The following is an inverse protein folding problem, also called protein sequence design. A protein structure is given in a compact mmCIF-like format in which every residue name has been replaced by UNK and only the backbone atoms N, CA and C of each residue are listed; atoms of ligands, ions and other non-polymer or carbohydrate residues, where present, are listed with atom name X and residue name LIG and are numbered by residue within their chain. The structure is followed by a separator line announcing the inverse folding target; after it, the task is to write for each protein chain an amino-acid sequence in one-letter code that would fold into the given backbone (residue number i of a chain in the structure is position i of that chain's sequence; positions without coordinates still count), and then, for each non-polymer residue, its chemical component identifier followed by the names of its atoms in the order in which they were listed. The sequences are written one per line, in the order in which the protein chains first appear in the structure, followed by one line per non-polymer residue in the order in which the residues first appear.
data_IF_483614560289
#
_entry.id   IF_483614560289
#
_cell.length_a   1.000
_cell.length_b   1.000
_cell.length_c   1.000
_cell.angle_alpha   90.00
_cell.angle_beta   90.00
_cell.angle_gamma   90.00
#
_symmetry.space_group_name_H-M   'P 1'
#
loop_
_entity.id
_entity.type
_entity.pdbx_description
1 polymer ?
#
# COMPACT_ATOMS: atom_id res chain seq x y z
N UNK A 1 -18.13 21.55 22.09
CA UNK A 1 -17.32 20.12 23.17
C UNK A 1 -18.73 19.92 24.48
N UNK A 2 -19.58 21.08 25.18
CA UNK A 2 -20.06 21.18 25.60
C UNK A 2 -21.32 19.85 25.10
N UNK A 3 -22.03 19.55 24.21
CA UNK A 3 -22.85 18.65 23.91
C UNK A 3 -23.07 17.49 23.81
N UNK A 4 -21.40 16.95 24.08
CA UNK A 4 -21.41 15.00 24.23
C UNK A 4 -21.92 14.63 25.43
N UNK A 5 -22.99 13.88 24.82
CA UNK A 5 -23.65 12.64 25.42
C UNK A 5 -23.97 11.97 25.07
N UNK A 6 -24.17 10.09 26.10
CA UNK A 6 -24.48 9.33 25.36
C UNK A 6 -25.41 8.49 26.31
N UNK A 7 -26.99 7.55 25.69
CA UNK A 7 -27.84 7.35 26.29
C UNK A 7 -27.49 5.73 27.18
N UNK A 8 -27.29 5.75 28.38
CA UNK A 8 -27.28 4.49 28.79
C UNK A 8 -28.23 3.60 29.19
N UNK A 9 -28.41 2.14 28.82
CA UNK A 9 -30.26 1.87 29.35
C UNK A 9 -29.29 0.47 30.20
N UNK A 10 -30.13 -0.06 31.32
CA UNK A 10 -29.99 -1.37 32.41
C UNK A 10 -30.49 -2.22 31.57
N UNK A 11 -29.78 -3.46 31.10
CA UNK A 11 -30.54 -4.45 30.23
C UNK A 11 -30.87 -5.57 31.01
N UNK A 12 -30.44 -6.09 32.21
CA UNK A 12 -31.19 -6.26 33.48
C UNK A 12 -32.91 -6.07 33.76
N UNK A 13 -32.78 -4.75 33.96
CA UNK A 13 -33.90 -4.28 33.62
C UNK A 13 -35.06 -4.54 33.15
N UNK A 14 -34.76 -4.38 31.53
CA UNK A 14 -35.00 -4.60 30.43
C UNK A 14 -35.80 -5.49 30.11
N UNK A 15 -34.80 -6.84 30.59
CA UNK A 15 -35.25 -7.93 30.68
C UNK A 15 -36.72 -8.21 31.92
N UNK A 16 -36.98 -7.88 32.73
CA UNK A 16 -37.87 -7.20 33.67
C UNK A 16 -39.01 -6.74 33.41
N UNK A 17 -39.04 -6.00 31.59
CA UNK A 17 -40.05 -5.36 31.13
C UNK A 17 -40.04 -3.74 31.86
N UNK A 18 -38.76 -3.62 32.34
CA UNK A 18 -39.01 -1.72 33.49
C UNK A 18 -37.87 -1.15 32.65
N UNK A 19 -38.23 0.18 31.08
CA UNK A 19 -37.29 0.53 30.61
C UNK A 19 -36.42 1.55 31.44
N UNK A 20 -35.13 1.34 31.70
CA UNK A 20 -34.43 2.30 32.44
C UNK A 20 -33.26 2.92 31.83
N UNK A 21 -33.17 3.64 31.45
CA UNK A 21 -31.64 4.49 30.54
C UNK A 21 -31.90 5.81 31.04
N UNK A 22 -31.01 6.65 31.29
CA UNK A 22 -30.82 8.38 31.13
C UNK A 22 -29.63 8.29 30.02
N UNK A 23 -29.49 9.89 29.70
CA UNK A 23 -28.65 10.63 29.41
C UNK A 23 -27.68 11.33 30.21
N UNK A 24 -26.19 11.03 30.05
CA UNK A 24 -24.96 11.19 30.93
C UNK A 24 -23.68 12.24 29.70
N UNK A 25 -23.48 12.92 30.86
CA UNK A 25 -22.67 13.86 29.90
C UNK A 25 -21.39 13.22 30.40
N UNK A 26 -19.91 14.01 29.73
CA UNK A 26 -18.63 13.50 29.80
C UNK A 26 -18.03 14.39 30.57
N UNK A 27 -16.78 13.93 31.66
CA UNK A 27 -16.85 12.50 31.75
C UNK A 27 -18.08 11.61 32.23
N UNK A 28 -18.23 10.92 31.93
CA UNK A 28 -19.40 9.60 32.76
C UNK A 28 -18.72 9.09 33.94
N UNK A 29 -18.84 9.51 34.95
CA UNK A 29 -18.89 8.96 36.08
C UNK A 29 -19.46 7.52 36.80
N UNK A 30 -19.06 6.50 36.87
CA UNK A 30 -19.49 5.17 36.74
C UNK A 30 -20.54 5.59 38.32
N UNK A 31 -20.64 6.18 38.91
CA UNK A 31 -21.51 6.05 40.16
C UNK A 31 -22.46 6.82 40.11
N UNK A 32 -22.58 7.93 39.67
CA UNK A 32 -23.43 8.20 38.95
C UNK A 32 -24.51 7.08 38.07
N UNK A 33 -23.94 6.53 37.22
CA UNK A 33 -24.60 5.74 35.82
C UNK A 33 -25.15 4.56 37.16
N UNK A 34 -24.90 4.36 37.85
CA UNK A 34 -24.86 3.00 39.01
C UNK A 34 -26.07 3.52 39.95
N UNK A 35 -25.84 4.52 40.19
CA UNK A 35 -27.71 5.56 41.18
C UNK A 35 -28.63 5.85 40.30
N UNK A 36 -28.49 6.27 38.78
CA UNK A 36 -29.40 6.60 38.19
C UNK A 36 -30.72 5.18 37.70
N UNK A 37 -29.55 4.16 37.03
CA UNK A 37 -29.92 3.34 36.43
C UNK A 37 -30.37 2.32 36.96
N UNK A 38 -29.30 1.94 38.27
CA UNK A 38 -29.80 1.06 39.14
C UNK A 38 -28.55 -0.08 38.90
N UNK A 39 -27.47 0.12 38.23
CA UNK A 39 -26.62 -1.06 38.30
C UNK A 39 -26.46 -2.12 39.50
N UNK A 40 -25.94 -3.10 39.55
CA UNK A 40 -25.60 -4.07 40.17
C UNK A 40 -23.82 -3.92 40.52
N UNK A 41 -23.39 -4.29 42.12
CA UNK A 41 -22.00 -4.05 42.14
C UNK A 41 -20.77 -4.21 41.33
N UNK A 42 -21.37 -5.13 40.45
CA UNK A 42 -20.67 -5.70 39.12
C UNK A 42 -20.66 -5.09 37.55
N UNK A 43 -21.21 -3.82 37.99
CA UNK A 43 -21.50 -3.27 36.42
C UNK A 43 -21.86 -4.51 35.30
N UNK A 44 -22.39 -5.66 35.44
CA UNK A 44 -22.49 -6.21 34.42
C UNK A 44 -23.67 -6.10 32.81
N UNK A 45 -24.54 -5.45 33.03
CA UNK A 45 -25.82 -5.43 32.59
C UNK A 45 -26.21 -3.79 31.84
N UNK A 46 -25.19 -2.68 31.11
CA UNK A 46 -25.82 -2.05 30.21
C UNK A 46 -25.35 -2.34 29.25
N UNK A 47 -25.91 -1.37 28.25
CA UNK A 47 -26.03 -0.81 26.98
C UNK A 47 -26.72 0.58 26.30
N UNK A 48 -25.09 0.78 24.85
CA UNK A 48 -25.72 2.37 25.19
C UNK A 48 -26.61 2.29 23.62
N UNK A 49 -27.91 2.78 24.00
CA UNK A 49 -29.00 2.94 22.73
C UNK A 49 -29.28 4.43 22.09
N UNK A 50 -28.56 4.95 22.35
CA UNK A 50 -28.28 6.69 21.80
C UNK A 50 -27.02 7.07 22.12
N UNK A 51 -26.84 8.29 21.31
CA UNK A 51 -25.35 8.94 21.52
C UNK A 51 -25.78 10.10 20.47
N UNK A 52 -25.15 11.43 21.33
CA UNK A 52 -24.86 12.51 20.80
C UNK A 52 -22.96 12.92 20.72
N UNK A 53 -23.26 12.19 19.97
CA UNK A 53 -20.93 12.24 19.35
C UNK A 53 -20.36 12.18 18.24
N UNK A 54 -19.49 13.15 17.53
CA UNK A 54 -19.11 13.13 16.58
C UNK A 54 -18.74 11.93 15.94
N UNK A 55 -18.30 10.44 16.38
CA UNK A 55 -17.78 9.68 15.95
C UNK A 55 -19.15 8.39 16.39
N UNK A 56 -18.79 7.51 15.69
CA UNK A 56 -19.48 6.12 15.41
C UNK A 56 -18.97 5.03 16.66
N UNK A 57 -20.03 4.87 17.91
CA UNK A 57 -19.84 4.14 19.15
C UNK A 57 -20.87 2.97 19.27
N UNK A 58 -20.51 1.54 19.35
CA UNK A 58 -21.34 0.60 19.23
C UNK A 58 -22.16 0.30 20.83
N UNK A 59 -23.06 -0.30 20.36
CA UNK A 59 -23.89 -0.89 21.95
C UNK A 59 -23.45 -0.89 22.50
N UNK A 60 -22.43 -2.20 22.66
CA UNK A 60 -21.48 -2.84 24.11
C UNK A 60 -20.40 -1.93 24.21
N UNK A 61 -19.80 -0.74 23.61
CA UNK A 61 -18.90 -0.11 24.41
C UNK A 61 -18.98 0.15 25.32
N UNK A 62 -17.39 0.00 26.53
CA UNK A 62 -17.74 0.41 27.98
C UNK A 62 -17.71 2.20 28.04
N UNK A 63 -17.86 2.28 29.15
CA UNK A 63 -17.99 3.10 29.84
C UNK A 63 -16.64 3.65 30.00
N UNK A 64 -15.71 3.01 30.40
CA UNK A 64 -14.21 3.34 30.13
C UNK A 64 -13.74 3.83 28.97
N UNK A 65 -13.86 3.12 27.94
CA UNK A 65 -13.27 3.21 26.47
C UNK A 65 -13.70 4.60 26.16
N UNK A 66 -15.15 4.84 26.11
CA UNK A 66 -15.80 5.89 26.08
C UNK A 66 -15.17 6.86 26.96
N UNK A 67 -15.28 7.22 28.37
CA UNK A 67 -14.25 8.43 28.80
C UNK A 67 -13.31 8.14 28.35
N UNK A 68 -12.29 7.06 27.80
CA UNK A 68 -10.77 7.23 26.69
C UNK A 68 -10.81 8.09 25.86
N UNK A 69 -12.05 7.67 24.84
CA UNK A 69 -12.35 8.54 23.54
C UNK A 69 -12.64 9.62 23.40
N UNK A 70 -13.32 10.30 24.77
CA UNK A 70 -13.41 11.52 25.16
C UNK A 70 -12.19 12.22 26.08
N UNK A 71 -11.37 11.29 26.30
CA UNK A 71 -10.12 11.93 26.81
C UNK A 71 -9.28 12.39 25.42
N UNK A 72 -9.39 11.20 24.64
CA UNK A 72 -7.86 11.64 23.13
C UNK A 72 -8.68 12.75 22.56
N UNK A 73 -10.08 13.01 21.87
CA UNK A 73 -10.82 13.95 21.57
C UNK A 73 -10.66 15.32 22.39
N UNK A 74 -10.74 15.29 23.83
CA UNK A 74 -9.74 16.56 24.18
C UNK A 74 -8.89 17.29 24.54
N UNK A 75 -7.82 16.24 23.86
CA UNK A 75 -6.21 16.46 23.90
C UNK A 75 -6.37 17.03 22.51
N UNK A 76 -6.88 16.71 21.27
CA UNK A 76 -6.47 17.60 20.06
C UNK A 76 -6.73 19.18 20.13
N UNK A 77 -6.05 19.44 19.24
CA UNK A 77 -6.51 21.01 18.99
C UNK A 77 -7.75 21.49 18.77
N UNK A 78 -8.39 22.69 19.16
CA UNK A 78 -9.61 23.20 19.19
C UNK A 78 -10.20 22.90 17.22
N UNK A 79 -9.51 23.33 16.74
CA UNK A 79 -9.54 23.45 14.98
C UNK A 79 -10.02 21.59 14.22
N UNK A 80 -9.14 20.80 15.23
CA UNK A 80 -9.54 19.21 14.57
C UNK A 80 -11.08 19.02 15.37
N UNK A 81 -11.01 19.48 16.52
CA UNK A 81 -12.00 18.37 17.54
C UNK A 81 -13.64 19.32 16.43
N UNK A 82 -13.41 20.47 16.36
CA UNK A 82 -14.78 20.90 15.46
C UNK A 82 -14.98 20.27 13.99
N UNK A 83 -14.29 19.53 13.59
CA UNK A 83 -14.05 18.72 11.85
C UNK A 83 -13.68 17.57 12.05
N UNK A 84 -14.11 16.60 13.08
CA UNK A 84 -13.94 15.23 13.17
C UNK A 84 -14.57 14.34 12.58
N UNK A 85 -15.92 15.03 12.02
CA UNK A 85 -16.59 14.52 11.17
C UNK A 85 -15.81 13.73 9.60
N UNK A 86 -15.20 15.23 9.21
CA UNK A 86 -14.97 15.44 8.22
C UNK A 86 -13.14 14.36 8.45
N UNK A 87 -12.15 14.61 9.23
CA UNK A 87 -11.52 13.57 10.02
C UNK A 87 -11.37 12.25 9.71
N UNK A 88 -12.55 11.64 9.83
CA UNK A 88 -12.77 10.42 10.59
C UNK A 88 -13.49 9.74 8.75
N UNK A 89 -13.78 10.53 8.14
CA UNK A 89 -13.59 10.37 6.47
C UNK A 89 -11.95 9.60 6.10
N UNK A 90 -11.01 9.99 6.43
CA UNK A 90 -9.90 9.97 6.27
C UNK A 90 -9.02 8.73 7.19
N UNK A 91 -9.16 8.84 8.80
CA UNK A 91 -8.84 8.01 9.91
C UNK A 91 -9.71 6.96 10.11
N UNK A 92 -9.37 5.93 10.05
CA UNK A 92 -10.27 5.22 10.61
C UNK A 92 -11.17 5.08 12.00
N UNK A 93 -10.17 5.61 12.85
CA UNK A 93 -10.96 5.93 14.35
C UNK A 93 -10.41 7.16 14.93
N UNK A 94 -10.69 7.48 16.13
CA UNK A 94 -9.78 8.60 17.26
C UNK A 94 -8.86 8.21 17.75
N UNK A 95 -8.45 6.64 18.00
CA UNK A 95 -7.38 6.44 18.03
C UNK A 95 -6.35 6.63 16.90
N UNK A 96 -6.38 6.19 16.25
CA UNK A 96 -5.36 6.87 14.56
C UNK A 96 -5.31 8.21 14.93
N UNK A 97 -6.56 9.05 14.82
CA UNK A 97 -6.05 10.88 14.68
C UNK A 97 -5.13 11.09 15.54
N UNK A 98 -5.66 10.69 17.34
CA UNK A 98 -4.58 11.13 18.18
C UNK A 98 -3.34 10.89 18.04
N UNK A 99 -2.90 9.35 17.44
CA UNK A 99 -1.10 9.32 17.53
C UNK A 99 -0.77 9.91 16.03
N UNK A 100 -1.40 10.49 15.44
CA UNK A 100 -1.01 11.04 14.31
C UNK A 100 -1.41 12.56 14.17
N UNK A 101 -2.16 13.32 15.07
CA UNK A 101 -2.53 14.69 15.71
C UNK A 101 -1.07 15.47 14.99
N UNK A 102 0.12 15.19 15.12
CA UNK A 102 1.03 16.00 14.82
C UNK A 102 1.65 16.09 13.23
N UNK A 103 1.38 14.98 12.92
CA UNK A 103 1.72 14.61 11.73
C UNK A 103 0.55 15.74 10.88
N UNK A 104 -0.51 16.03 11.10
CA UNK A 104 -1.40 16.93 10.39
C UNK A 104 -0.84 18.77 10.81
N UNK A 105 -1.01 19.03 9.17
CA UNK A 105 -0.62 20.57 9.00
C UNK A 105 -1.62 20.97 8.88
N UNK A 106 -2.05 22.34 9.92
CA UNK A 106 -3.10 23.25 9.77
C UNK A 106 -3.32 24.61 8.95
N UNK A 107 -3.92 24.46 8.04
CA UNK A 107 -4.06 25.96 6.79
C UNK A 107 -5.09 26.13 7.13
N UNK A 108 -4.80 27.02 8.35
CA UNK A 108 -6.51 27.94 8.87
C UNK A 108 -6.41 28.74 7.43
N UNK A 109 -6.18 29.63 7.47
CA UNK A 109 -5.82 30.60 6.43
C UNK A 109 -6.14 30.44 5.07
N UNK A 110 -6.47 29.25 4.67
CA UNK A 110 -6.41 28.62 3.17
C UNK A 110 -8.31 27.99 2.94
N UNK A 111 -8.70 28.51 2.12
CA UNK A 111 -10.43 28.44 2.00
C UNK A 111 -10.06 26.67 0.81
N UNK A 112 -9.03 27.12 -0.08
CA UNK A 112 -9.02 25.90 -0.96
C UNK A 112 -7.72 25.87 -1.27
N UNK A 113 -8.05 24.87 -2.32
CA UNK A 113 -6.32 24.17 -2.86
C UNK A 113 -5.13 25.24 -3.69
N UNK A 114 -5.46 26.07 -3.95
CA UNK A 114 -5.24 27.44 -4.90
C UNK A 114 -4.25 28.41 -3.75
N UNK A 115 -4.88 28.59 -2.16
CA UNK A 115 -4.35 29.66 -1.09
C UNK A 115 -3.34 28.41 -0.87
N UNK A 116 -3.79 26.85 -0.51
CA UNK A 116 -2.43 26.29 -0.54
C UNK A 116 -1.60 26.51 -1.17
N UNK A 117 -1.37 26.34 -2.35
CA UNK A 117 -0.50 26.26 -3.36
C UNK A 117 0.32 27.59 -3.21
N UNK A 118 -0.10 28.90 -3.11
CA UNK A 118 0.17 30.08 -2.72
C UNK A 118 1.27 29.87 -1.68
N UNK A 119 0.81 29.65 -0.50
CA UNK A 119 1.03 29.27 1.14
C UNK A 119 2.69 28.58 0.68
N UNK A 120 2.63 27.23 -0.15
CA UNK A 120 4.15 26.66 0.04
C UNK A 120 4.81 27.14 -0.91
N UNK A 121 4.59 27.77 -1.89
CA UNK A 121 5.64 28.29 -3.05
C UNK A 121 6.02 30.06 -2.30
N UNK A 122 4.80 30.88 -2.12
CA UNK A 122 5.21 32.28 -1.22
C UNK A 122 5.86 32.36 -0.14
N UNK A 123 5.56 31.41 0.98
CA UNK A 123 5.63 31.68 2.57
C UNK A 123 6.78 30.08 2.64
N UNK A 124 6.72 29.12 2.62
CA UNK A 124 7.10 28.02 2.48
C UNK A 124 8.81 27.77 1.61
N UNK A 125 8.54 28.64 0.19
CA UNK A 125 9.57 28.85 -0.68
C UNK A 125 9.89 27.38 -1.16
N UNK A 126 8.71 26.43 -1.41
CA UNK A 126 8.86 25.04 -2.04
C UNK A 126 9.72 24.63 -3.66
N UNK A 127 9.78 26.14 -3.98
CA UNK A 127 10.04 26.03 -5.03
C UNK A 127 11.06 26.31 -5.31
N UNK A 128 11.60 27.29 -4.41
CA UNK A 128 12.87 28.17 -4.52
C UNK A 128 11.89 29.82 -3.97
N UNK A 129 13.47 30.64 -4.14
CA UNK A 129 12.74 32.29 -3.70
C UNK A 129 12.18 32.46 -5.05
N UNK A 130 10.86 32.94 -4.65
CA UNK A 130 10.12 33.84 -6.27
C UNK A 130 10.38 35.36 -5.72
N UNK A 131 10.76 35.72 -6.98
CA UNK A 131 10.80 36.94 -7.08
C UNK A 131 9.53 37.92 -7.60
N UNK A 132 9.38 39.03 -6.79
CA UNK A 132 7.75 39.56 -6.85
C UNK A 132 7.45 39.83 -8.56
N UNK A 133 8.14 39.97 -9.12
CA UNK A 133 8.44 40.02 -10.65
C UNK A 133 6.95 38.32 -11.20
N UNK A 134 8.00 37.69 -11.19
CA UNK A 134 7.45 36.30 -11.57
C UNK A 134 6.07 35.90 -10.50
N UNK A 135 5.30 36.15 -9.40
CA UNK A 135 4.20 35.46 -8.70
C UNK A 135 3.12 35.99 -9.70
N UNK A 136 2.88 37.08 -10.20
CA UNK A 136 1.85 36.98 -11.23
C UNK A 136 1.66 36.34 -12.51
N UNK A 137 2.40 35.07 -12.80
CA UNK A 137 2.48 34.25 -13.80
C UNK A 137 2.82 33.13 -13.34
N UNK A 138 2.65 32.39 -12.26
CA UNK A 138 2.47 31.56 -11.56
C UNK A 138 1.11 31.15 -12.15
N UNK A 139 1.28 29.58 -12.34
CA UNK A 139 -0.11 29.00 -11.67
C UNK A 139 -0.42 28.34 -10.87
N UNK A 140 -1.04 28.72 -9.58
CA UNK A 140 -1.56 28.43 -8.85
C UNK A 140 -2.09 27.21 -8.35
N UNK A 141 -3.21 27.47 -9.08
CA UNK A 141 -4.55 26.36 -9.53
C UNK A 141 -3.83 25.09 -9.91
N UNK A 142 -3.19 25.01 -11.00
CA UNK A 142 -2.26 24.05 -11.58
C UNK A 142 -1.23 23.07 -10.21
N UNK A 143 -0.73 24.08 -9.69
CA UNK A 143 -0.05 23.48 -8.66
C UNK A 143 -0.47 22.91 -7.62
N UNK A 144 -1.64 23.19 -7.05
CA UNK A 144 -2.57 23.41 -5.99
C UNK A 144 -3.50 22.07 -6.33
N UNK A 145 -3.77 21.31 -8.00
CA UNK A 145 -4.27 20.52 -7.90
C UNK A 145 -3.53 19.23 -7.96
N UNK A 146 -2.18 19.60 -8.46
CA UNK A 146 -1.59 18.39 -8.48
C UNK A 146 -0.63 18.48 -6.85
N UNK A 147 -0.63 19.03 -6.36
CA UNK A 147 -0.08 18.81 -4.73
C UNK A 147 -1.55 17.81 -4.05
N UNK A 148 -3.23 17.96 -4.72
CA UNK A 148 -4.19 17.48 -3.98
C UNK A 148 -4.52 15.63 -4.70
N UNK A 149 -3.60 16.26 -6.06
CA UNK A 149 -3.35 14.34 -6.41
C UNK A 149 -2.35 13.64 -6.20
N UNK A 150 -1.42 14.42 -5.12
CA UNK A 150 -0.53 13.18 -5.02
C UNK A 150 -0.52 13.26 -3.11
N UNK A 151 -0.87 14.08 -2.50
CA UNK A 151 -1.01 14.31 -1.03
C UNK A 151 -2.60 14.50 -0.89
N UNK A 152 -2.64 13.99 0.61
CA UNK A 152 -4.06 14.52 1.33
C UNK A 152 -4.25 15.13 1.72
N UNK A 153 -5.37 16.22 1.43
CA UNK A 153 -5.68 17.47 1.77
C UNK A 153 -7.20 17.02 2.01
N UNK A 154 -7.79 18.01 3.07
CA UNK A 154 -9.10 17.44 3.47
C UNK A 154 -9.84 19.05 3.98
N UNK A 155 -10.56 19.06 2.84
CA UNK A 155 -11.35 20.85 2.96
C UNK A 155 -12.45 20.87 3.97
N UNK A 156 -12.27 21.86 5.35
CA UNK A 156 -13.17 21.96 6.21
C UNK A 156 -13.36 23.17 6.35
N UNK A 157 -14.90 23.55 7.22
CA UNK A 157 -15.26 24.85 7.53
C UNK A 157 -14.08 25.85 8.06
N UNK A 158 -13.33 25.14 8.60
CA UNK A 158 -11.70 25.73 9.12
C UNK A 158 -10.62 25.97 8.70
N UNK A 159 -10.73 25.34 7.10
CA UNK A 159 -9.26 25.37 6.84
C UNK A 159 -9.44 24.73 5.78
N UNK A 160 -7.93 23.98 5.29
CA UNK A 160 -7.51 22.74 4.52
C UNK A 160 -6.29 22.42 5.57
N UNK A 161 -6.88 20.56 6.12
CA UNK A 161 -5.76 20.07 6.75
C UNK A 161 -5.30 18.86 5.82
N UNK A 162 -3.84 18.91 5.85
CA UNK A 162 -2.95 17.97 5.23
C UNK A 162 -2.24 17.33 6.49
N UNK A 163 -2.40 16.09 5.92
CA UNK A 163 -2.27 14.47 6.13
C UNK A 163 -0.85 13.94 5.97
N UNK A 164 -0.31 13.83 6.48
CA UNK A 164 1.49 13.25 5.85
C UNK A 164 1.01 11.35 5.93
N UNK A 165 0.39 10.92 6.27
CA UNK A 165 -0.72 9.85 6.29
C UNK A 165 -1.23 9.55 5.10
N UNK A 166 -0.52 8.70 4.41
CA UNK A 166 -1.49 7.94 3.46
C UNK A 166 -2.35 7.14 3.96
N UNK A 167 -3.91 7.44 4.34
CA UNK A 167 -5.26 6.65 5.09
C UNK A 167 -4.79 5.24 4.11
N UNK A 168 -4.79 4.05 5.25
CA UNK A 168 -4.70 2.79 5.22
C UNK A 168 -5.68 2.31 4.25
N UNK A 169 -6.90 3.15 3.71
CA UNK A 169 -8.27 2.96 3.06
C UNK A 169 -7.86 3.09 1.68
N UNK A 170 -6.48 4.10 1.14
CA UNK A 170 -5.96 4.55 0.02
C UNK A 170 -5.27 3.21 -0.18
N UNK A 171 -4.16 2.82 0.47
CA UNK A 171 -3.73 1.66 -0.12
C UNK A 171 -4.19 0.56 -0.28
N UNK A 172 -5.46 0.10 -0.42
CA UNK A 172 -6.29 -1.14 -1.33
C UNK A 172 -6.95 -0.77 -2.00
N UNK A 173 -7.12 0.67 -2.67
CA UNK A 173 -7.62 1.18 -3.81
C UNK A 173 -6.71 1.67 -4.68
N UNK A 174 -5.59 2.21 -4.19
CA UNK A 174 -4.12 2.57 -5.34
C UNK A 174 -3.72 1.69 -5.44
N UNK A 175 -3.31 0.35 -4.76
CA UNK A 175 -2.86 -0.59 -5.07
C UNK A 175 -3.55 -1.60 -6.06
N UNK A 176 -4.64 -1.27 -5.84
CA UNK A 176 -5.10 -2.65 -7.10
C UNK A 176 -5.66 -1.54 -8.23
N UNK A 177 -5.19 -0.38 -8.11
CA UNK A 177 -5.67 0.96 -9.05
C UNK A 177 -4.07 1.06 -10.33
N UNK A 178 -2.99 1.05 -9.20
CA UNK A 178 -1.86 1.49 -9.91
C UNK A 178 -0.72 0.49 -10.52
N UNK A 179 -1.11 -1.14 -10.26
CA UNK A 179 -0.37 -2.25 -10.65
C UNK A 179 -0.43 -1.92 -12.16
N UNK A 180 -0.80 -1.38 -13.03
CA UNK A 180 -1.02 -1.20 -14.39
C UNK A 180 -0.28 -0.15 -15.72
N UNK A 181 0.26 0.99 -14.42
CA UNK A 181 0.67 1.94 -15.59
C UNK A 181 2.03 2.96 -15.01
N UNK A 182 2.54 2.51 -13.56
CA UNK A 182 3.42 3.37 -13.26
C UNK A 182 4.88 3.07 -14.64
N UNK A 183 5.21 2.84 -15.63
CA UNK A 183 6.62 2.33 -16.39
C UNK A 183 6.29 3.04 -17.37
N UNK A 184 6.42 4.62 -17.13
CA UNK A 184 7.04 5.63 -18.06
C UNK A 184 6.92 7.16 -17.47
N UNK A 185 7.91 7.85 -17.47
CA UNK A 185 8.34 9.48 -16.74
C UNK A 185 8.52 9.67 -15.50
N UNK A 186 9.76 10.32 -15.43
CA UNK A 186 10.70 11.46 -15.92
C UNK A 186 12.33 10.83 -15.24
N UNK A 187 13.16 11.73 -15.73
CA UNK A 187 14.38 11.44 -15.21
C UNK A 187 14.80 12.27 -14.19
N UNK A 188 14.60 13.56 -13.00
CA UNK A 188 14.43 14.47 -12.45
C UNK A 188 14.85 13.98 -11.19
N UNK A 189 14.52 12.74 -10.48
CA UNK A 189 14.08 11.93 -9.41
C UNK A 189 15.25 11.59 -8.79
N UNK A 190 16.87 10.86 -9.79
CA UNK A 190 17.80 10.86 -9.52
C UNK A 190 18.83 11.68 -8.62
N UNK A 191 18.81 12.50 -8.61
CA UNK A 191 19.89 13.75 -7.58
C UNK A 191 19.19 13.68 -6.56
N UNK A 192 18.77 13.16 -6.15
CA UNK A 192 17.82 13.74 -4.36
C UNK A 192 17.93 12.24 -3.61
N UNK A 193 18.92 11.00 -4.06
CA UNK A 193 18.31 9.69 -3.68
C UNK A 193 19.95 9.32 -2.63
N UNK A 194 21.02 9.97 -2.57
CA UNK A 194 22.17 9.81 -2.00
C UNK A 194 21.81 10.17 -0.32
N UNK A 195 20.96 10.64 0.16
CA UNK A 195 20.66 10.80 1.22
C UNK A 195 19.40 9.50 2.08
N UNK A 196 18.63 8.80 1.72
CA UNK A 196 17.69 7.98 1.47
C UNK A 196 18.64 6.83 2.45
N UNK A 197 18.24 6.81 3.72
CA UNK A 197 18.63 5.18 4.56
C UNK A 197 18.42 4.35 3.34
N UNK A 198 19.23 3.52 3.22
CA UNK A 198 18.78 2.21 2.66
C UNK A 198 18.49 1.43 3.50
N UNK A 199 16.69 1.37 3.22
CA UNK A 199 15.95 0.26 3.87
C UNK A 199 15.91 -0.70 3.18
N UNK A 200 16.77 -2.05 3.89
CA UNK A 200 16.72 -3.35 3.03
C UNK A 200 16.10 -3.56 3.17
N UNK A 201 15.16 -3.60 1.54
CA UNK A 201 13.71 -4.22 1.21
C UNK A 201 13.93 -6.02 1.70
N UNK A 202 13.72 -6.51 2.45
CA UNK A 202 13.66 -8.12 3.53
C UNK A 202 12.37 -9.30 2.38
N UNK A 203 12.00 -8.67 1.40
CA UNK A 203 11.19 -9.22 0.19
C UNK A 203 11.77 -10.59 -0.59
N UNK A 204 12.83 -10.89 -0.49
CA UNK A 204 13.22 -11.96 -0.40
C UNK A 204 13.24 -13.53 0.44
N UNK A 205 12.71 -12.84 1.71
CA UNK A 205 12.51 -13.97 3.31
C UNK A 205 11.51 -14.76 2.69
N UNK A 206 10.27 -14.98 2.02
CA UNK A 206 9.52 -15.10 1.22
C UNK A 206 9.39 -15.90 -0.11
N UNK A 207 10.40 -15.69 -0.89
CA UNK A 207 10.86 -16.64 -1.57
C UNK A 207 11.75 -17.95 -1.39
N UNK A 208 11.89 -18.31 -0.67
CA UNK A 208 12.81 -19.39 0.13
C UNK A 208 11.96 -20.58 -0.55
N UNK A 209 12.94 -21.50 -1.59
CA UNK A 209 12.13 -22.82 -2.39
C UNK A 209 12.24 -23.48 -1.28
N UNK A 210 10.63 -24.26 -1.05
CA UNK A 210 10.96 -24.99 0.05
C UNK A 210 11.59 -26.68 -0.96
N UNK A 211 12.80 -26.87 0.16
CA UNK A 211 13.67 -27.71 -0.17
C UNK A 211 13.16 -29.55 1.27
N UNK A 212 13.22 -30.44 0.36
CA UNK A 212 12.89 -31.95 1.23
C UNK A 212 14.03 -32.87 1.44
N UNK A 213 14.12 -32.52 2.74
CA UNK A 213 15.52 -33.18 3.17
C UNK A 213 15.25 -34.92 3.90
N UNK A 214 14.15 -34.89 3.87
CA UNK A 214 13.54 -36.49 4.60
C UNK A 214 12.41 -36.27 3.79
N UNK A 215 11.92 -37.83 3.82
CA UNK A 215 10.52 -38.66 3.34
C UNK A 215 10.23 -39.54 5.06
N UNK A 216 9.45 -38.93 5.94
CA UNK A 216 9.22 -39.50 7.23
C UNK A 216 10.53 -39.67 7.68
N UNK A 217 10.71 -41.07 7.60
CA UNK A 217 11.99 -41.53 8.81
C UNK A 217 13.05 -41.53 8.03
N UNK A 218 13.28 -41.33 6.56
CA UNK A 218 14.79 -42.26 5.59
C UNK A 218 14.88 -40.15 5.30
N UNK A 219 16.06 -40.27 5.59
CA UNK A 219 16.97 -39.13 5.36
C UNK A 219 17.30 -39.32 3.42
N UNK A 220 16.57 -38.14 2.42
CA UNK A 220 17.43 -38.42 1.62
C UNK A 220 19.15 -37.95 1.40
N UNK A 221 20.12 -38.67 0.26
CA UNK A 221 21.06 -38.54 0.10
C UNK A 221 21.79 -37.67 -0.26
N UNK A 222 20.97 -36.29 -0.62
CA UNK A 222 20.87 -35.12 -1.30
C UNK A 222 19.62 -34.65 -0.96
N UNK A 223 19.34 -32.91 -0.88
CA UNK A 223 17.98 -32.20 -0.27
C UNK A 223 17.51 -32.41 -2.05
N UNK A 224 16.74 -32.42 -2.02
CA UNK A 224 15.65 -32.39 -3.34
C UNK A 224 14.54 -31.28 -3.22
N UNK A 225 14.45 -30.17 -4.38
CA UNK A 225 13.80 -28.87 -4.52
C UNK A 225 12.40 -29.85 -4.96
N UNK A 226 11.05 -28.56 -4.47
CA UNK A 226 10.07 -28.78 -5.08
C UNK A 226 10.03 -28.72 -6.83
N UNK A 227 10.77 -27.82 -7.23
CA UNK A 227 10.97 -27.15 -8.50
C UNK A 227 11.51 -28.57 -9.12
N UNK A 228 12.57 -29.39 -8.41
CA UNK A 228 13.20 -30.53 -9.15
C UNK A 228 12.32 -31.43 -9.30
N UNK A 229 11.79 -31.98 -8.39
CA UNK A 229 10.44 -32.74 -8.52
C UNK A 229 9.52 -32.52 -9.85
N UNK A 230 8.91 -31.35 -9.59
CA UNK A 230 8.11 -30.62 -10.77
C UNK A 230 8.86 -31.30 -12.05
N UNK A 231 9.83 -30.53 -12.30
CA UNK A 231 10.93 -30.92 -13.96
C UNK A 231 10.69 -32.20 -13.92
N UNK A 232 11.13 -33.27 -12.95
CA UNK A 232 11.28 -34.05 -13.25
C UNK A 232 9.99 -34.90 -13.55
N UNK A 233 9.06 -35.02 -13.07
CA UNK A 233 7.75 -35.25 -13.70
C UNK A 233 7.41 -34.90 -15.03
N UNK A 234 7.75 -33.87 -15.31
CA UNK A 234 7.15 -33.53 -16.51
C UNK A 234 7.67 -34.05 -17.86
N UNK A 235 9.17 -34.13 -17.66
CA UNK A 235 10.35 -34.16 -18.15
C UNK A 235 10.21 -36.02 -18.66
N UNK A 236 9.46 -36.58 -17.28
CA UNK A 236 9.08 -38.16 -17.65
C UNK A 236 7.66 -38.10 -18.26
N UNK A 237 6.94 -37.41 -18.07
CA UNK A 237 5.63 -37.50 -19.14
C UNK A 237 5.33 -36.81 -20.50
N UNK A 238 6.79 -35.95 -20.71
CA UNK A 238 6.96 -35.90 -21.93
C UNK A 238 8.02 -37.03 -22.31
N UNK A 239 8.56 -37.61 -21.95
CA UNK A 239 9.51 -38.88 -22.23
C UNK A 239 8.57 -39.80 -22.86
N UNK A 240 7.47 -39.81 -21.68
CA UNK A 240 6.59 -40.96 -22.22
C UNK A 240 5.43 -40.58 -23.69
N UNK A 241 5.22 -39.24 -23.49
CA UNK A 241 4.00 -39.48 -24.68
C UNK A 241 5.47 -38.82 -25.88
N UNK A 242 6.22 -38.48 -26.00
CA UNK A 242 7.45 -38.25 -26.92
C UNK A 242 8.04 -39.35 -27.31
N UNK A 243 7.98 -40.24 -26.74
CA UNK A 243 8.65 -41.72 -27.03
C UNK A 243 8.69 -42.40 -27.90
N UNK A 244 7.52 -41.95 -28.67
CA UNK A 244 7.78 -42.82 -30.24
C UNK A 244 8.02 -41.56 -31.40
N UNK A 245 8.92 -40.69 -31.16
CA UNK A 245 9.35 -39.40 -31.97
C UNK A 245 10.69 -39.53 -31.55
N UNK A 246 11.52 -39.76 -33.34
CA UNK A 246 12.46 -39.62 -33.39
C UNK A 246 13.10 -38.21 -32.96
N UNK A 247 14.33 -38.21 -31.75
CA UNK A 247 15.81 -39.16 -31.74
C UNK A 247 15.50 -39.86 -30.43
N UNK A 248 14.47 -39.59 -29.77
CA UNK A 248 14.02 -40.61 -28.48
C UNK A 248 13.76 -42.04 -28.79
N UNK A 249 13.05 -42.23 -30.19
CA UNK A 249 12.81 -43.84 -30.27
C UNK A 249 13.92 -44.40 -30.62
N UNK A 250 15.27 -44.29 -30.89
CA UNK A 250 16.60 -44.63 -31.41
C UNK A 250 17.44 -45.09 -29.71
N UNK A 251 16.51 -44.50 -28.61
CA UNK A 251 17.10 -44.62 -27.62
C UNK A 251 16.79 -46.03 -27.08
N UNK A 252 17.55 -46.89 -27.01
CA UNK A 252 16.87 -48.37 -26.66
C UNK A 252 17.24 -48.67 -25.09
N UNK A 253 18.01 -47.96 -24.47
CA UNK A 253 18.18 -47.67 -23.20
C UNK A 253 17.04 -47.22 -21.98
N UNK A 254 16.41 -48.19 -21.54
CA UNK A 254 14.83 -47.52 -20.65
C UNK A 254 15.32 -46.80 -19.35
N UNK A 255 16.44 -47.13 -18.70
CA UNK A 255 17.09 -46.24 -17.91
C UNK A 255 17.78 -44.87 -18.04
N UNK A 256 17.74 -44.84 -19.40
CA UNK A 256 18.83 -43.59 -20.03
C UNK A 256 18.17 -42.67 -20.41
N UNK A 257 16.67 -43.16 -20.98
CA UNK A 257 15.47 -42.55 -21.59
C UNK A 257 14.48 -42.37 -20.50
N UNK A 258 14.41 -43.04 -19.58
CA UNK A 258 12.76 -42.43 -18.40
C UNK A 258 13.78 -41.81 -17.33
N UNK A 259 14.97 -42.20 -16.87
CA UNK A 259 15.89 -41.73 -15.78
C UNK A 259 17.19 -40.63 -16.17
N UNK A 260 17.71 -40.93 -17.18
CA UNK A 260 18.67 -40.03 -17.57
C UNK A 260 18.18 -38.97 -17.92
N UNK A 261 17.36 -38.84 -19.54
CA UNK A 261 17.13 -37.96 -20.21
C UNK A 261 16.12 -36.97 -19.24
N UNK A 262 15.22 -37.29 -17.92
CA UNK A 262 14.66 -36.18 -17.02
C UNK A 262 15.84 -35.44 -16.01
N UNK A 263 16.69 -36.18 -15.49
CA UNK A 263 17.23 -35.59 -14.56
C UNK A 263 18.13 -34.75 -15.28
N UNK A 264 18.32 -35.33 -16.26
CA UNK A 264 19.53 -34.19 -17.26
C UNK A 264 18.77 -32.67 -17.45
N UNK A 265 17.78 -33.13 -17.81
CA UNK A 265 16.52 -32.22 -17.97
C UNK A 265 16.30 -31.40 -16.89
N UNK A 266 15.71 -31.84 -15.42
CA UNK A 266 15.46 -31.38 -14.38
C UNK A 266 17.21 -30.67 -13.80
N UNK A 267 18.35 -30.97 -14.13
CA UNK A 267 19.41 -30.64 -13.13
C UNK A 267 19.45 -29.10 -14.09
N UNK A 268 19.11 -29.33 -15.84
CA UNK A 268 19.51 -28.01 -16.97
C UNK A 268 18.59 -27.18 -16.16
N UNK A 269 17.32 -27.41 -16.24
CA UNK A 269 15.98 -26.33 -15.40
C UNK A 269 16.59 -25.63 -14.07
N UNK A 270 17.09 -26.20 -13.37
CA UNK A 270 17.40 -26.18 -11.98
C UNK A 270 18.83 -24.98 -12.07
N UNK A 271 19.89 -25.60 -12.74
CA UNK A 271 20.98 -24.86 -12.28
C UNK A 271 21.47 -23.66 -13.20
N UNK A 272 20.83 -23.73 -14.46
CA UNK A 272 20.83 -22.54 -15.19
C UNK A 272 19.95 -21.53 -15.04
N UNK A 273 20.70 -20.05 -15.20
CA UNK A 273 20.21 -18.64 -14.97
C UNK A 273 20.31 -17.78 -16.29
N UNK A 274 19.33 -17.96 -17.01
CA UNK A 274 19.17 -16.71 -18.11
C UNK A 274 19.05 -15.61 -17.36
N UNK A 275 19.84 -14.60 -17.99
CA UNK A 275 19.40 -12.97 -17.39
C UNK A 275 19.11 -12.99 -16.14
N UNK A 276 19.59 -13.14 -15.14
CA UNK A 276 19.48 -13.53 -13.67
C UNK A 276 17.84 -14.16 -13.26
N UNK A 277 17.87 -14.67 -13.90
CA UNK A 277 16.62 -15.57 -14.34
C UNK A 277 16.44 -16.97 -14.19
N UNK A 278 15.71 -17.57 -13.38
CA UNK A 278 15.20 -19.55 -13.90
C UNK A 278 14.76 -19.12 -15.47
N UNK A 279 15.40 -20.52 -15.96
CA UNK A 279 15.15 -20.65 -17.67
C UNK A 279 13.45 -20.38 -18.13
N UNK A 280 12.73 -21.42 -17.09
CA UNK A 280 11.64 -20.98 -17.41
C UNK A 280 10.78 -19.53 -17.26
N UNK A 281 11.44 -18.89 -16.14
CA UNK A 281 11.24 -17.21 -16.03
C UNK A 281 11.39 -16.70 -16.76
N UNK A 282 12.73 -16.56 -17.60
CA UNK A 282 13.28 -16.09 -19.10
C UNK A 282 12.15 -16.34 -20.05
N UNK A 283 11.78 -17.59 -20.01
CA UNK A 283 11.14 -18.00 -21.07
C UNK A 283 9.72 -17.31 -21.24
N UNK A 284 9.33 -17.10 -20.01
CA UNK A 284 7.98 -16.58 -19.33
C UNK A 284 7.76 -15.37 -20.12
N UNK A 285 9.00 -14.43 -19.26
CA UNK A 285 9.47 -13.23 -19.87
C UNK A 285 9.66 -13.27 -21.39
N UNK A 286 9.81 -13.71 -21.71
CA UNK A 286 10.25 -13.84 -23.89
C UNK A 286 8.33 -14.32 -24.15
N UNK A 287 7.61 -14.77 -23.69
CA UNK A 287 6.57 -15.08 -23.98
C UNK A 287 5.49 -13.67 -23.86
N UNK A 288 5.77 -13.61 -22.75
CA UNK A 288 4.90 -12.09 -22.00
C UNK A 288 5.61 -11.12 -23.35
N UNK A 289 6.65 -10.64 -23.57
CA UNK A 289 7.03 -9.67 -24.02
C UNK A 289 6.72 -9.64 -25.42
N UNK A 290 6.49 -11.43 -26.21
CA UNK A 290 6.27 -11.21 -27.48
C UNK A 290 4.44 -11.29 -28.03
N UNK A 291 3.68 -11.76 -26.79
CA UNK A 291 2.37 -11.24 -26.88
C UNK A 291 2.27 -10.49 -25.93
N UNK A 292 2.59 -8.82 -25.18
CA UNK A 292 2.53 -7.82 -24.82
C UNK A 292 2.32 -7.07 -26.44
N UNK A 293 1.07 -6.36 -26.60
CA UNK A 293 1.05 -5.54 -27.78
C UNK A 293 2.26 -4.03 -27.89
N UNK A 294 3.19 -3.97 -28.60
CA UNK A 294 3.65 -3.35 -28.76
C UNK A 294 3.17 -1.85 -29.18
N UNK A 295 2.43 -1.39 -28.37
CA UNK A 295 2.15 0.66 -28.15
C UNK A 295 3.33 1.77 -28.29
N UNK A 296 3.71 2.94 -28.78
CA UNK A 296 3.99 3.64 -28.74
C UNK A 296 3.75 4.50 -27.39
N UNK A 297 4.80 5.43 -26.95
CA UNK A 297 4.08 6.97 -26.33
C UNK A 297 2.88 7.60 -26.73
N UNK A 298 2.57 7.52 -28.12
CA UNK A 298 1.80 8.42 -28.92
C UNK A 298 0.45 6.82 -29.69
N UNK A 299 0.47 6.09 -28.82
CA UNK A 299 -0.69 4.74 -29.28
C UNK A 299 -1.08 4.05 -30.43
N UNK A 300 0.25 4.52 -31.24
CA UNK A 300 0.16 4.10 -32.96
C UNK A 300 1.20 3.02 -32.63
N UNK A 301 0.15 2.03 -33.75
CA UNK A 301 1.32 0.42 -33.67
C UNK A 301 2.63 0.75 -34.71
N UNK A 302 3.10 0.03 -33.87
CA UNK A 302 4.40 0.12 -34.20
C UNK A 302 5.08 -1.14 -36.41
N UNK A 303 4.69 -0.30 -37.30
CA UNK A 303 5.38 -0.90 -38.57
C UNK A 303 6.59 -1.01 -38.43
N UNK A 304 7.12 -2.15 -38.44
CA UNK A 304 8.97 -2.14 -38.56
C UNK A 304 8.85 -2.22 -40.09
N UNK A 305 9.60 -0.88 -40.48
CA UNK A 305 10.21 -1.09 -41.64
C UNK A 305 12.12 -1.21 -41.58
N UNK A 306 12.35 -2.11 -43.06
CA UNK A 306 13.70 -2.00 -42.96
C UNK A 306 13.83 -0.93 -43.94
N UNK A 307 14.64 0.17 -42.98
CA UNK A 307 15.09 0.78 -43.65
C UNK A 307 16.73 0.77 -44.10
N UNK A 308 17.54 0.92 -44.96
CA UNK A 308 18.96 1.10 -45.22
C UNK A 308 19.08 2.40 -44.53
N UNK A 309 19.88 2.74 -43.51
CA UNK A 309 20.56 4.23 -43.22
C UNK A 309 21.30 5.15 -43.89
N UNK A 310 20.71 5.51 -44.95
CA UNK A 310 21.43 6.01 -46.41
C UNK A 310 21.54 7.53 -45.56
N UNK A 311 21.82 7.83 -44.33
CA UNK A 311 22.68 8.91 -43.93
C UNK A 311 23.99 8.91 -43.08
N UNK A 312 24.89 9.38 -43.24
CA UNK A 312 26.78 9.49 -42.27
C UNK A 312 25.88 9.54 -40.72
N UNK A 313 25.89 8.49 -39.92
CA UNK A 313 25.85 8.75 -38.29
C UNK A 313 26.66 9.55 -38.53
N UNK A 314 26.59 10.63 -37.61
CA UNK A 314 28.11 11.48 -37.10
C UNK A 314 28.01 10.97 -35.66
N UNK A 315 28.85 9.65 -35.04
CA UNK A 315 29.04 9.15 -34.23
C UNK A 315 29.96 10.61 -33.24
N UNK A 316 29.02 11.28 -32.34
CA UNK A 316 30.21 12.69 -31.35
C UNK A 316 30.13 11.36 -29.94
N UNK A 317 31.61 10.94 -29.79
CA UNK A 317 31.56 10.39 -28.97
C UNK A 317 31.79 11.50 -27.35
N UNK A 318 31.08 11.32 -26.42
CA UNK A 318 30.88 11.99 -25.07
C UNK A 318 32.39 11.58 -24.52
N UNK A 319 33.07 12.35 -24.22
CA UNK A 319 34.19 12.56 -23.31
C UNK A 319 34.33 13.51 -22.09
N UNK A 320 33.72 12.20 -20.99
CA UNK A 320 33.72 12.44 -19.48
C UNK A 320 34.64 13.52 -19.51
N UNK A 321 35.08 14.53 -19.49
CA UNK A 321 36.04 15.25 -18.23
C UNK A 321 35.65 15.45 -16.98
N UNK A 322 36.42 14.61 -16.60
CA UNK A 322 36.26 14.25 -14.53
C UNK A 322 37.15 15.86 -14.39
N UNK A 323 36.87 16.45 -13.55
CA UNK A 323 36.38 17.46 -12.97
C UNK A 323 37.52 16.88 -12.19
N UNK A 324 38.92 17.58 -12.18
CA UNK A 324 40.15 16.81 -10.87
C UNK A 324 39.65 17.93 -9.65
N UNK A 325 39.42 17.09 -8.49
CA UNK A 325 39.36 18.18 -7.28
C UNK A 325 40.33 18.79 -6.41
#
# INVERSE_FOLDING_TARGET
MDDMQVYIANLGKYNEGELVGAWFTFPIDFEEVKEKIGLNDEYEEYAIHDYELPFTVDEYTSIGELNRLWEMVSELPEELQSELSALLTHFSSIEELSEHQEDIIIHSDCDDMYDVARYYIEETGALGEVPASLQNYIDYQAYGRDLDLSGTFISTNHGIFKSSIKSVGTLLLADFLFYGVAQSATPIFYERIDYMKKIRSYTSIWSVEKVLYSINDFRLPFPITFTQMTWFVVSLFAVMILGNLPPLSMIEGAFLKYFGIPVAFTWFMSTKTFDGKKPYGFLKSVIAYALRPKLTYAGKKVTLGRNQPQEAITAVRSEFYGISN
#
